data_IF_294372172788
#
_entry.id   IF_294372172788
#
_cell.length_a   1.000
_cell.length_b   1.000
_cell.length_c   1.000
_cell.angle_alpha   90.00
_cell.angle_beta   90.00
_cell.angle_gamma   90.00
#
_symmetry.space_group_name_H-M   'P 1'
#
loop_
_entity.id
_entity.type
_entity.pdbx_description
1 polymer ?
#
# COMPACT_ATOMS: atom_id res chain seq x y z
N UNK A 1 -6.99 -13.15 14.26
CA UNK A 1 -7.54 -11.72 14.67
C UNK A 1 -7.43 -10.79 13.17
N UNK A 2 -8.42 -10.69 12.55
CA UNK A 2 -8.12 -9.19 11.44
C UNK A 2 -8.44 -8.44 11.90
N UNK A 3 -7.31 -7.41 12.40
CA UNK A 3 -7.34 -6.08 12.55
C UNK A 3 -8.49 -5.63 12.05
N UNK A 4 -9.32 -4.57 13.09
CA UNK A 4 -10.36 -3.58 12.30
C UNK A 4 -9.94 -2.86 11.22
N UNK A 5 -11.18 -3.37 9.74
CA UNK A 5 -10.87 -2.24 8.67
C UNK A 5 -11.29 -1.45 8.66
N UNK A 6 -10.36 -0.14 8.85
CA UNK A 6 -9.79 0.82 8.49
C UNK A 6 -10.65 1.13 7.20
N UNK A 7 -11.73 1.74 6.86
CA UNK A 7 -12.27 2.16 5.75
C UNK A 7 -12.21 3.47 5.19
N UNK A 8 -11.25 3.78 4.13
CA UNK A 8 -10.60 5.31 4.22
C UNK A 8 -12.30 6.37 3.81
N UNK A 9 -12.51 7.21 4.41
CA UNK A 9 -13.33 7.56 3.99
C UNK A 9 -12.64 9.33 3.78
N UNK A 10 -13.03 9.34 2.07
CA UNK A 10 -12.82 11.22 1.49
C UNK A 10 -13.54 11.81 2.13
N UNK A 11 -13.27 12.48 3.25
CA UNK A 11 -13.60 13.82 3.61
C UNK A 11 -13.50 14.81 3.22
N UNK A 12 -14.77 15.19 2.32
CA UNK A 12 -14.67 17.01 1.78
C UNK A 12 -15.36 17.42 3.29
N UNK A 13 -14.28 17.77 4.35
CA UNK A 13 -13.99 18.98 5.61
C UNK A 13 -13.47 19.64 5.10
N UNK A 14 -14.17 20.76 5.56
CA UNK A 14 -12.85 22.04 6.01
C UNK A 14 -12.40 21.90 6.88
N UNK A 15 -10.83 21.88 6.28
CA UNK A 15 -9.74 21.36 7.02
C UNK A 15 -9.37 22.21 8.40
N UNK A 16 -10.32 23.60 8.46
CA UNK A 16 -9.91 24.07 9.66
C UNK A 16 -11.24 23.72 10.51
N UNK A 17 -12.11 22.88 10.31
CA UNK A 17 -13.12 22.48 11.30
C UNK A 17 -13.27 21.07 11.56
N UNK A 18 -11.75 20.13 11.57
CA UNK A 18 -11.67 19.21 11.92
C UNK A 18 -10.81 19.03 13.13
N UNK A 19 -11.47 18.20 13.70
CA UNK A 19 -10.13 18.11 15.61
C UNK A 19 -9.46 16.95 15.27
N UNK A 20 -8.20 17.73 14.92
CA UNK A 20 -7.16 16.20 14.59
C UNK A 20 -6.68 15.80 15.20
N UNK A 21 -7.35 16.06 16.73
CA UNK A 21 -7.09 15.67 18.15
C UNK A 21 -7.58 14.05 18.12
N UNK A 22 -8.53 13.73 17.23
CA UNK A 22 -9.38 12.47 17.08
C UNK A 22 -9.25 11.82 15.64
N UNK A 23 -8.28 12.07 15.25
CA UNK A 23 -7.38 11.34 13.85
C UNK A 23 -6.53 10.73 14.28
N UNK A 24 -6.86 8.91 13.78
CA UNK A 24 -5.52 8.39 13.94
C UNK A 24 -4.28 8.00 12.90
N UNK A 25 -5.15 8.54 11.82
CA UNK A 25 -4.47 8.39 10.39
C UNK A 25 -4.72 9.80 9.37
N UNK A 26 -3.87 10.41 8.81
CA UNK A 26 -4.01 11.68 7.77
C UNK A 26 -3.34 11.03 6.55
N UNK A 27 -3.99 11.34 5.77
CA UNK A 27 -3.26 10.92 4.23
C UNK A 27 -3.01 12.10 3.38
N UNK A 28 -2.06 12.31 2.66
CA UNK A 28 -1.91 14.00 1.64
C UNK A 28 -1.59 13.18 0.41
N UNK A 29 -1.78 14.01 -0.75
CA UNK A 29 -1.06 14.29 -1.58
C UNK A 29 -0.16 15.20 -1.81
N UNK A 30 1.29 15.13 -1.91
CA UNK A 30 2.23 16.21 -2.24
C UNK A 30 3.07 16.65 -3.49
N UNK A 31 2.65 17.58 -3.73
CA UNK A 31 4.05 17.81 -5.02
C UNK A 31 5.39 18.27 -4.18
N UNK A 32 6.45 17.50 -5.34
CA UNK A 32 6.96 17.84 -5.02
C UNK A 32 8.09 18.91 -4.46
N UNK A 33 7.49 20.32 -4.57
CA UNK A 33 8.29 21.15 -4.48
C UNK A 33 7.78 21.66 -2.73
N UNK A 34 6.77 20.72 -1.78
CA UNK A 34 6.03 20.86 -0.87
C UNK A 34 6.45 19.54 0.06
N UNK A 35 7.32 19.05 -0.74
CA UNK A 35 7.89 17.54 0.01
C UNK A 35 8.60 18.04 1.77
N UNK A 36 9.37 18.61 1.59
CA UNK A 36 10.24 19.43 2.67
C UNK A 36 9.36 19.74 3.85
N UNK A 37 8.64 20.82 3.24
CA UNK A 37 7.84 21.26 4.53
C UNK A 37 6.64 20.16 5.20
N UNK A 38 6.31 19.10 4.67
CA UNK A 38 5.54 17.97 5.27
C UNK A 38 6.60 17.15 5.58
N UNK A 39 7.66 16.58 5.57
CA UNK A 39 8.45 16.02 6.18
C UNK A 39 8.77 16.85 7.47
N UNK A 40 8.83 18.22 7.79
CA UNK A 40 9.61 18.75 8.77
C UNK A 40 7.44 18.64 10.03
N UNK A 41 6.69 17.92 9.26
CA UNK A 41 5.56 18.05 10.11
C UNK A 41 5.68 17.56 11.21
N UNK A 42 5.35 17.88 12.77
CA UNK A 42 5.03 16.51 13.66
C UNK A 42 3.80 16.93 14.11
N UNK A 43 3.13 16.19 13.41
CA UNK A 43 1.46 15.78 14.16
C UNK A 43 1.60 14.55 15.18
N UNK A 44 0.37 14.52 15.40
CA UNK A 44 -0.21 13.72 16.67
C UNK A 44 -0.93 11.91 15.61
N UNK A 45 -1.89 12.51 14.25
CA UNK A 45 -1.90 11.53 13.60
C UNK A 45 -0.75 10.76 12.82
N UNK A 46 -0.86 9.66 12.31
CA UNK A 46 0.25 8.74 11.74
C UNK A 46 0.19 9.82 10.11
N UNK A 47 1.03 10.10 9.49
CA UNK A 47 0.92 10.70 7.84
C UNK A 47 0.93 9.75 7.33
N UNK A 48 0.19 9.81 6.01
CA UNK A 48 0.36 9.21 5.04
C UNK A 48 0.83 10.01 3.89
N UNK A 49 2.47 10.07 3.54
CA UNK A 49 2.46 10.58 2.30
C UNK A 49 2.39 9.95 0.73
N UNK A 50 1.99 10.63 -0.38
CA UNK A 50 1.83 10.00 -1.78
C UNK A 50 2.44 11.10 -2.51
N UNK A 51 3.83 11.15 -2.83
CA UNK A 51 4.19 12.11 -3.40
C UNK A 51 5.36 11.35 -4.73
N UNK A 52 4.38 11.35 -5.96
CA UNK A 52 5.39 10.57 -6.97
C UNK A 52 6.49 11.17 -7.38
N UNK A 53 7.51 9.84 -7.32
CA UNK A 53 9.11 10.34 -7.40
C UNK A 53 9.33 10.54 -6.72
N UNK A 54 9.04 10.95 -5.36
CA UNK A 54 10.27 11.40 -3.91
C UNK A 54 10.70 10.05 -3.57
N UNK A 55 11.79 10.45 -2.47
CA UNK A 55 12.71 9.52 -2.07
C UNK A 55 11.93 9.36 -1.03
N UNK A 56 11.47 7.57 -1.17
CA UNK A 56 10.81 7.07 0.10
C UNK A 56 11.38 6.69 1.15
N UNK A 57 12.59 6.81 1.29
CA UNK A 57 13.60 6.72 2.55
C UNK A 57 13.54 7.84 3.04
N UNK A 58 13.64 9.40 2.74
CA UNK A 58 13.42 10.09 3.25
C UNK A 58 11.93 10.31 3.92
N UNK A 59 11.40 10.13 2.94
CA UNK A 59 9.46 10.03 3.69
C UNK A 59 9.69 8.87 5.43
N UNK A 60 10.31 7.58 5.23
CA UNK A 60 10.31 6.78 6.58
C UNK A 60 11.08 7.54 7.42
N UNK A 61 12.09 7.82 6.95
CA UNK A 61 13.18 8.57 7.97
C UNK A 61 12.34 9.63 8.51
N UNK A 62 11.63 10.58 7.56
CA UNK A 62 10.52 11.57 8.81
C UNK A 62 9.38 10.89 9.94
N UNK A 63 9.40 10.04 9.92
CA UNK A 63 8.50 9.10 10.50
C UNK A 63 6.82 8.86 10.04
N UNK A 64 7.41 9.35 8.91
CA UNK A 64 5.96 9.15 7.78
C UNK A 64 5.55 8.07 7.15
N UNK A 65 4.48 7.29 6.91
CA UNK A 65 4.21 6.24 5.79
C UNK A 65 4.56 6.57 4.94
N UNK A 66 4.95 5.93 3.76
CA UNK A 66 5.14 6.21 2.28
C UNK A 66 3.88 5.62 2.02
N UNK A 67 3.25 6.60 0.66
CA UNK A 67 2.10 5.91 -0.70
C UNK A 67 2.83 5.89 -1.50
N UNK A 68 2.20 4.89 -2.00
CA UNK A 68 2.44 4.42 -3.89
C UNK A 68 1.31 4.44 -4.38
N UNK A 69 0.90 5.27 -5.31
CA UNK A 69 -0.14 5.51 -6.37
C UNK A 69 0.52 4.61 -7.64
N UNK A 70 -0.70 4.77 -8.37
CA UNK A 70 -0.38 4.65 -9.83
C UNK A 70 0.88 4.64 -10.65
N UNK A 71 2.00 3.94 -10.94
CA UNK A 71 3.27 4.50 -11.32
C UNK A 71 3.37 3.30 -12.39
N UNK A 72 4.63 3.53 -13.41
CA UNK A 72 5.65 1.84 -14.25
C UNK A 72 5.62 1.34 -13.09
N UNK A 73 5.71 -0.19 -13.96
CA UNK A 73 6.24 -1.21 -12.99
C UNK A 73 7.18 -0.96 -12.74
N UNK A 74 8.73 -0.05 -13.03
CA UNK A 74 9.48 0.24 -12.82
C UNK A 74 9.48 1.03 -11.94
N UNK A 75 9.31 1.78 -11.72
CA UNK A 75 8.77 2.92 -10.22
C UNK A 75 8.33 2.16 -9.24
N UNK A 76 7.30 1.44 -9.82
CA UNK A 76 6.60 0.29 -8.10
C UNK A 76 7.88 -0.58 -7.90
N UNK A 77 8.87 -1.24 -8.97
CA UNK A 77 9.66 -1.95 -8.28
C UNK A 77 10.94 -1.15 -7.49
N UNK A 78 11.72 0.20 -8.26
CA UNK A 78 12.15 0.40 -7.27
C UNK A 78 11.87 1.37 -5.84
N UNK A 79 10.63 1.67 -5.63
CA UNK A 79 9.78 1.82 -4.24
C UNK A 79 9.80 0.30 -3.74
N UNK A 80 9.81 -0.67 -3.32
CA UNK A 80 9.16 -1.27 -3.35
C UNK A 80 10.57 -2.08 -3.00
N UNK A 81 11.68 -2.60 -3.78
CA UNK A 81 12.98 -2.76 -3.39
C UNK A 81 13.49 -1.69 -2.24
N UNK A 82 13.23 -0.36 -2.20
CA UNK A 82 13.61 0.10 -0.55
C UNK A 82 12.80 -0.52 0.22
N UNK A 83 11.68 -0.05 0.32
CA UNK A 83 10.78 -0.19 1.48
C UNK A 83 11.17 -1.49 1.68
N UNK A 84 11.14 -2.74 1.04
CA UNK A 84 11.29 -3.89 1.81
C UNK A 84 12.25 -4.20 3.07
N UNK A 85 13.22 -2.72 2.92
CA UNK A 85 14.29 -2.51 3.62
C UNK A 85 14.07 -1.42 5.12
N UNK A 86 13.05 -1.07 4.84
CA UNK A 86 12.57 -0.34 5.97
C UNK A 86 12.15 -0.16 6.80
N UNK A 87 12.52 0.15 8.39
CA UNK A 87 11.72 0.00 9.55
C UNK A 87 10.31 0.70 9.20
N UNK A 88 9.50 -0.27 9.11
CA UNK A 88 7.69 0.19 8.69
C UNK A 88 7.01 -0.67 7.94
N UNK A 89 6.50 0.24 7.12
CA UNK A 89 5.70 -0.11 5.63
C UNK A 89 4.64 0.77 4.94
N UNK A 90 4.24 1.01 4.17
CA UNK A 90 3.59 1.16 2.96
C UNK A 90 1.81 1.24 2.74
N UNK A 91 1.99 2.20 2.65
CA UNK A 91 -0.22 2.61 2.16
C UNK A 91 -0.08 2.01 0.21
N UNK A 92 -0.72 1.51 -0.49
CA UNK A 92 -0.79 1.85 -1.95
C UNK A 92 -2.25 1.86 -1.79
N UNK A 93 -2.21 2.85 -2.93
CA UNK A 93 -3.86 3.08 -3.54
C UNK A 93 -3.93 2.28 -5.25
N UNK A 94 -5.28 1.49 -4.82
CA UNK A 94 -5.59 0.68 -6.01
C UNK A 94 -7.09 1.15 -6.76
N UNK A 95 -7.00 1.04 -7.87
CA UNK A 95 -8.35 2.03 -8.26
C UNK A 95 -8.91 -0.13 -8.69
N UNK A 96 -8.15 -1.01 -9.05
CA UNK A 96 -8.87 -2.42 -9.62
C UNK A 96 -8.26 -3.32 -8.73
N UNK A 97 -8.97 -4.37 -8.84
CA UNK A 97 -8.28 -5.32 -8.12
C UNK A 97 -7.19 -5.98 -8.81
N UNK A 98 -6.81 -5.91 -10.11
CA UNK A 98 -5.77 -6.33 -10.57
C UNK A 98 -4.85 -5.68 -9.93
N UNK A 99 -4.50 -4.08 -9.99
CA UNK A 99 -3.41 -3.70 -9.33
C UNK A 99 -3.26 -3.95 -7.58
N UNK A 100 -4.58 -4.54 -7.25
CA UNK A 100 -4.30 -4.66 -5.72
C UNK A 100 -3.76 -6.13 -5.81
N UNK A 101 -3.68 -7.03 -6.68
CA UNK A 101 -2.87 -8.49 -7.04
C UNK A 101 -1.69 -8.27 -7.27
N UNK A 102 -1.08 -7.57 -8.58
CA UNK A 102 0.19 -6.53 -8.75
C UNK A 102 0.51 -6.46 -7.60
N UNK A 103 0.79 -5.27 -6.51
CA UNK A 103 0.95 -4.82 -5.34
C UNK A 103 1.43 -6.03 -4.75
N UNK A 104 0.46 -6.76 -4.63
CA UNK A 104 0.55 -7.46 -3.14
C UNK A 104 2.03 -8.90 -3.89
N UNK A 105 1.89 -9.23 -4.85
CA UNK A 105 2.82 -9.90 -5.90
C UNK A 105 4.27 -9.54 -5.92
N UNK A 106 4.31 -8.01 -6.41
CA UNK A 106 5.55 -7.33 -6.31
C UNK A 106 5.84 -7.49 -4.61
N UNK A 107 5.27 -6.51 -3.86
CA UNK A 107 5.46 -7.20 -2.19
C UNK A 107 6.04 -8.39 -1.92
N UNK A 108 5.02 -9.59 -2.24
CA UNK A 108 5.70 -10.65 -1.81
C UNK A 108 7.23 -11.14 -2.80
N UNK A 109 7.44 -10.45 -4.06
CA UNK A 109 8.99 -10.85 -4.71
C UNK A 109 10.01 -9.70 -3.94
N UNK A 110 9.48 -8.89 -3.46
CA UNK A 110 10.52 -7.41 -2.94
C UNK A 110 10.79 -8.77 -1.64
N UNK A 111 10.15 -9.60 -1.20
CA UNK A 111 10.57 -9.65 0.55
C UNK A 111 10.87 -10.76 0.55
N UNK A 112 11.09 -11.78 -0.60
CA UNK A 112 11.63 -12.70 -1.38
C UNK A 112 13.15 -12.76 -1.82
N UNK A 113 13.29 -11.25 -2.21
CA UNK A 113 14.42 -11.24 -3.44
C UNK A 113 14.10 -11.62 -4.73
N UNK A 114 13.10 -11.55 -5.21
CA UNK A 114 12.52 -12.22 -6.15
C UNK A 114 12.58 -11.00 -7.42
N UNK A 115 12.41 -11.58 -8.48
CA UNK A 115 12.06 -10.33 -9.90
C UNK A 115 10.88 -9.59 -9.11
N UNK A 116 10.73 -8.53 -8.32
CA UNK A 116 9.84 -7.40 -8.32
C UNK A 116 8.61 -7.39 -9.54
N UNK A 117 9.46 -6.77 -10.70
CA UNK A 117 9.14 -6.18 -12.05
C UNK A 117 8.08 -7.32 -12.67
N UNK A 118 8.84 -8.53 -13.01
CA UNK A 118 7.69 -9.99 -12.98
C UNK A 118 6.53 -10.84 -11.70
N UNK A 119 6.88 -10.06 -10.61
CA UNK A 119 6.03 -10.65 -9.58
C UNK A 119 4.86 -9.16 -9.62
N UNK A 120 5.07 -7.88 -10.62
CA UNK A 120 4.33 -6.59 -10.56
C UNK A 120 3.20 -6.98 -11.56
N UNK A 121 4.07 -7.72 -13.01
CA UNK A 121 3.63 -7.40 -14.57
C UNK A 121 2.42 -9.05 -14.28
N UNK A 122 2.93 -10.03 -13.76
CA UNK A 122 2.59 -11.15 -13.73
C UNK A 122 2.52 -11.84 -12.05
N UNK A 123 0.97 -11.35 -11.54
CA UNK A 123 0.46 -11.79 -10.36
C UNK A 123 -0.08 -13.59 -10.85
N UNK A 124 0.63 -14.59 -9.79
CA UNK A 124 0.47 -15.53 -9.41
C UNK A 124 -0.08 -15.95 -7.95
N UNK A 125 -1.79 -16.27 -8.54
CA UNK A 125 -2.57 -16.22 -7.62
C UNK A 125 -2.83 -18.18 -6.65
N UNK A 126 -2.51 -18.31 -7.52
CA UNK A 126 -1.63 -19.74 -6.58
C UNK A 126 -0.73 -19.81 -5.47
N UNK A 127 0.05 -19.13 -5.61
CA UNK A 127 1.16 -18.92 -5.00
C UNK A 127 0.94 -17.94 -3.75
N UNK A 128 0.12 -16.69 -4.36
CA UNK A 128 -0.51 -15.84 -3.03
C UNK A 128 -1.86 -16.40 -2.08
N UNK A 129 -2.22 -17.49 -2.65
CA UNK A 129 -3.10 -17.89 -1.81
C UNK A 129 -2.38 -19.20 -1.14
N UNK A 130 -1.20 -19.63 -1.46
CA UNK A 130 -0.49 -20.76 -0.83
C UNK A 130 0.44 -19.84 -0.18
N UNK A 131 0.37 -18.83 0.61
CA UNK A 131 1.80 -18.22 0.97
C UNK A 131 1.94 -18.95 2.40
N UNK A 132 3.28 -18.99 2.78
CA UNK A 132 3.30 -19.45 4.37
C UNK A 132 2.71 -18.53 5.53
N UNK A 133 2.41 -18.54 6.68
CA UNK A 133 1.80 -17.74 7.76
C UNK A 133 2.95 -16.80 8.11
N UNK A 134 4.01 -16.83 7.94
CA UNK A 134 5.04 -15.80 8.25
C UNK A 134 5.44 -14.83 7.10
N UNK A 135 5.35 -15.91 5.92
CA UNK A 135 5.40 -14.83 4.79
C UNK A 135 4.44 -13.82 4.20
N UNK A 136 3.33 -14.42 4.65
CA UNK A 136 1.95 -13.46 4.78
C UNK A 136 1.85 -12.67 5.97
N UNK A 137 2.28 -12.80 6.82
CA UNK A 137 2.27 -11.76 8.70
C UNK A 137 3.68 -11.00 7.57
N UNK A 138 4.71 -11.23 7.30
CA UNK A 138 5.66 -10.26 6.70
C UNK A 138 4.99 -9.27 5.68
N UNK A 139 4.65 -9.60 4.90
CA UNK A 139 3.40 -9.08 3.72
C UNK A 139 2.33 -7.46 4.47
N UNK A 140 2.01 -8.14 5.75
CA UNK A 140 0.91 -7.11 6.21
C UNK A 140 1.73 -5.93 7.04
N UNK A 141 3.03 -6.89 7.22
CA UNK A 141 3.98 -5.38 8.31
C UNK A 141 4.32 -4.65 7.17
N UNK A 142 4.40 -5.17 5.95
CA UNK A 142 5.17 -4.00 5.03
C UNK A 142 4.21 -3.20 4.10
N UNK A 143 3.25 -4.05 3.51
CA UNK A 143 1.75 -3.37 3.05
C UNK A 143 0.42 -3.58 4.23
N UNK A 144 0.90 -2.22 4.74
CA UNK A 144 -0.29 -1.72 5.85
C UNK A 144 -1.46 -1.36 5.05
N UNK A 145 -1.54 -1.23 3.68
CA UNK A 145 -3.15 -0.56 3.77
C UNK A 145 -3.21 -0.39 2.30
N UNK A 146 -4.34 -0.87 1.37
CA UNK A 146 -4.84 -0.20 0.32
C UNK A 146 -6.06 0.63 0.40
N UNK A 147 -5.94 1.79 -0.47
CA UNK A 147 -6.50 3.06 -0.36
C UNK A 147 -7.42 2.64 -1.59
N UNK A 148 -8.79 2.97 -1.90
CA UNK A 148 -9.11 2.90 -3.27
C UNK A 148 -10.69 3.42 -2.70
N UNK A 149 -11.41 3.69 -3.80
CA UNK A 149 -13.30 4.49 -3.77
C UNK A 149 -13.78 3.14 -4.39
N UNK A 150 -13.48 2.06 -4.67
CA UNK A 150 -14.37 1.17 -5.22
C UNK A 150 -13.82 -0.27 -4.36
N UNK A 151 -13.99 0.27 -2.95
CA UNK A 151 -13.93 -1.48 -2.43
C UNK A 151 -14.78 -2.52 -2.33
N UNK A 152 -15.82 -2.04 -2.32
CA UNK A 152 -17.02 -3.26 -2.72
C UNK A 152 -16.32 -3.81 -3.69
N UNK A 153 -16.52 -3.29 -5.13
CA UNK A 153 -16.23 -3.98 -6.36
C UNK A 153 -14.98 -4.75 -6.52
N UNK A 154 -13.80 -4.03 -5.81
CA UNK A 154 -12.57 -4.57 -5.68
C UNK A 154 -12.92 -5.90 -5.08
N UNK A 155 -13.31 -5.73 -4.15
CA UNK A 155 -13.41 -7.49 -2.83
C UNK A 155 -14.10 -7.99 -3.50
N UNK A 156 -15.34 -8.22 -4.20
CA UNK A 156 -16.24 -9.06 -4.99
C UNK A 156 -14.98 -9.64 -6.17
N UNK A 157 -14.49 -8.72 -6.48
CA UNK A 157 -13.93 -9.53 -8.11
C UNK A 157 -12.29 -10.12 -7.68
N UNK A 158 -11.63 -10.07 -6.25
CA UNK A 158 -10.79 -10.62 -5.94
C UNK A 158 -11.53 -11.94 -4.94
N UNK A 159 -12.33 -11.81 -4.82
CA UNK A 159 -13.27 -13.35 -4.18
C UNK A 159 -13.57 -14.04 -5.60
N UNK A 160 -13.85 -14.03 -6.44
CA UNK A 160 -14.21 -14.30 -7.86
C UNK A 160 -13.00 -15.34 -8.39
N UNK A 161 -12.18 -14.29 -8.15
CA UNK A 161 -10.63 -14.77 -8.60
C UNK A 161 -10.13 -15.68 -7.57
N UNK A 162 -10.45 -15.77 -6.41
CA UNK A 162 -9.89 -16.73 -5.46
C UNK A 162 -10.61 -18.06 -5.57
N UNK A 163 -12.09 -18.25 -5.78
CA UNK A 163 -12.83 -18.92 -6.16
C UNK A 163 -11.87 -19.72 -7.07
N UNK A 164 -12.34 -18.78 -8.32
CA UNK A 164 -11.51 -19.50 -9.45
C UNK A 164 -9.88 -20.17 -9.46
N UNK A 165 -9.18 -19.70 -8.86
CA UNK A 165 -8.03 -20.90 -8.78
C UNK A 165 -8.29 -21.67 -7.41
N UNK A 166 -8.85 -21.86 -6.79
CA UNK A 166 -9.32 -23.09 -5.84
C UNK A 166 -9.93 -24.19 -6.55
N UNK A 167 -10.82 -23.83 -7.66
CA UNK A 167 -11.49 -24.72 -8.72
C UNK A 167 -10.77 -25.21 -9.54
N UNK A 168 -9.36 -25.01 -10.12
CA UNK A 168 -8.48 -25.35 -10.99
C UNK A 168 -7.51 -26.68 -10.30
N UNK A 169 -7.84 -26.76 -9.06
CA UNK A 169 -6.76 -27.63 -8.18
C UNK A 169 -7.88 -29.31 -8.24
N UNK A 170 -8.49 -29.26 -8.58
CA UNK A 170 -9.66 -30.58 -8.23
C UNK A 170 -9.91 -31.09 -10.12
#
# INVERSE_FOLDING_TARGET
MIGPAVTPMSLEVDPSTLALADVDRLTVDVPADLLDDVLALRLRPSLTVFSPGADVASIALAGHTPGLTSASADEQADFLAVVAHLDGGFVARCATATEVLSVISGTVAALRGDDIRTGLLNPNIDVLTSLHPDAAAATRTVLLGIETEHAGEIATALDAVIAGARGRTT
#
